data_IF_609695535153
#
_entry.id   IF_609695535153
#
_cell.length_a   1.000
_cell.length_b   1.000
_cell.length_c   1.000
_cell.angle_alpha   90.00
_cell.angle_beta   90.00
_cell.angle_gamma   90.00
#
_symmetry.space_group_name_H-M   'P 1'
#
loop_
_entity.id
_entity.type
_entity.pdbx_description
1 polymer ?
#
# COMPACT_ATOMS: atom_id res chain seq x y z
N UNK A 1 4.20 -0.33 -1.81
CA UNK A 1 3.41 -1.56 -1.61
C UNK A 1 2.01 -1.68 -2.16
N UNK A 2 2.19 -3.08 -2.87
CA UNK A 2 0.64 -3.40 -3.24
C UNK A 2 -0.45 -4.08 -2.73
N UNK A 3 -1.03 -3.47 -2.03
CA UNK A 3 -1.98 -3.63 -0.96
C UNK A 3 -3.58 -4.69 -1.95
N UNK A 4 -4.25 -5.77 -1.94
CA UNK A 4 -5.32 -6.08 -2.34
C UNK A 4 -5.94 -7.03 -1.33
N UNK A 5 -7.21 -6.51 -1.59
CA UNK A 5 -8.38 -7.16 -0.52
C UNK A 5 -9.81 -7.16 -1.08
N UNK A 6 -10.42 -7.91 -0.04
CA UNK A 6 -11.69 -8.22 -0.69
C UNK A 6 -12.93 -7.34 0.30
N UNK A 7 -13.93 -6.54 -0.26
CA UNK A 7 -14.70 -5.55 0.22
C UNK A 7 -15.92 -6.25 -0.27
N UNK A 8 -16.87 -6.95 0.46
CA UNK A 8 -18.21 -7.58 0.25
C UNK A 8 -19.27 -6.13 -0.31
N UNK A 9 -19.26 -5.16 0.47
CA UNK A 9 -20.30 -3.88 0.41
C UNK A 9 -19.49 -3.05 -1.11
N UNK A 10 -18.58 -3.46 -1.68
CA UNK A 10 -18.08 -2.95 -2.99
C UNK A 10 -18.79 -3.85 -4.09
N UNK A 11 -19.66 -4.80 -4.01
CA UNK A 11 -19.63 -5.29 -4.97
C UNK A 11 -21.26 -5.65 -5.56
N UNK A 12 -20.73 -5.51 -6.90
CA UNK A 12 -22.40 -5.18 -8.08
C UNK A 12 -22.56 -6.09 -9.14
N UNK A 13 -23.37 -6.19 -9.53
CA UNK A 13 -23.70 -6.88 -10.99
C UNK A 13 -23.32 -5.95 -11.90
N UNK A 14 -22.35 -6.46 -13.11
CA UNK A 14 -22.41 -5.63 -14.24
C UNK A 14 -23.35 -5.12 -15.19
N UNK A 15 -24.10 -6.42 -15.08
CA UNK A 15 -25.39 -6.69 -15.79
C UNK A 15 -26.48 -5.08 -15.72
N UNK A 16 -26.79 -4.57 -14.12
CA UNK A 16 -27.37 -3.67 -13.57
C UNK A 16 -26.95 -2.39 -14.00
N UNK A 17 -25.65 -1.95 -14.21
CA UNK A 17 -24.52 -1.07 -14.60
C UNK A 17 -23.93 -0.59 -15.78
N UNK A 18 -25.00 -1.07 -16.66
CA UNK A 18 -23.91 -0.82 -17.92
C UNK A 18 -22.99 -1.42 -18.52
N UNK A 19 -22.98 -2.53 -18.08
CA UNK A 19 -21.51 -3.61 -18.47
C UNK A 19 -20.13 -3.27 -17.67
N UNK A 20 -20.11 -2.29 -16.24
CA UNK A 20 -18.89 -1.85 -15.59
C UNK A 20 -18.39 -2.79 -15.00
N UNK A 21 -17.37 -3.13 -15.39
CA UNK A 21 -16.39 -4.18 -14.01
C UNK A 21 -15.61 -3.82 -13.44
N UNK A 22 -14.94 -2.47 -13.40
CA UNK A 22 -13.97 -2.12 -12.76
C UNK A 22 -14.55 -0.34 -12.54
N UNK A 23 -13.80 0.15 -11.82
CA UNK A 23 -13.92 1.48 -11.34
C UNK A 23 -12.44 1.98 -10.44
N UNK A 24 -12.16 3.76 -10.97
CA UNK A 24 -11.62 4.06 -9.95
C UNK A 24 -11.89 5.30 -8.70
N UNK A 25 -11.42 4.59 -7.79
CA UNK A 25 -12.07 5.64 -6.12
C UNK A 25 -10.82 6.26 -5.87
N UNK A 26 -11.10 7.11 -5.11
CA UNK A 26 -9.90 8.00 -4.33
C UNK A 26 -10.13 7.14 -2.87
N UNK A 27 -8.62 6.49 -2.64
CA UNK A 27 -8.74 5.60 -1.74
C UNK A 27 -9.47 6.10 -0.30
N UNK A 28 -9.45 7.91 0.08
CA UNK A 28 -9.88 8.55 1.53
C UNK A 28 -11.35 8.08 1.34
N UNK A 29 -11.82 7.53 -0.10
CA UNK A 29 -13.91 7.37 0.14
C UNK A 29 -14.07 5.91 0.61
N UNK A 30 -13.23 4.83 1.00
CA UNK A 30 -12.83 3.39 0.91
C UNK A 30 -12.36 3.16 1.95
N UNK A 31 -12.97 1.96 2.71
CA UNK A 31 -12.10 1.57 3.74
C UNK A 31 -10.96 1.61 3.01
N UNK A 32 -9.70 1.46 3.89
CA UNK A 32 -8.03 1.01 3.47
C UNK A 32 -7.26 0.22 4.55
N UNK A 33 -6.51 -0.60 4.84
CA UNK A 33 -6.01 -1.24 5.73
C UNK A 33 -5.11 -0.56 6.29
N UNK A 34 -4.70 -0.23 7.23
CA UNK A 34 -3.57 0.56 8.10
C UNK A 34 -2.06 -0.40 8.34
N UNK A 35 -1.19 0.08 7.25
CA UNK A 35 -0.52 -0.30 7.04
C UNK A 35 0.86 0.47 7.27
N UNK A 36 1.42 0.16 8.60
CA UNK A 36 2.75 0.86 8.90
C UNK A 36 4.21 0.33 9.50
N UNK A 37 4.95 0.96 8.90
CA UNK A 37 6.76 0.25 9.07
C UNK A 37 7.17 -0.05 10.36
N UNK A 38 7.53 -0.85 11.48
CA UNK A 38 7.51 -1.44 12.33
C UNK A 38 9.28 -0.35 12.86
N UNK A 39 9.21 -0.28 11.99
CA UNK A 39 11.42 0.10 12.12
C UNK A 39 11.41 1.19 11.84
N UNK A 40 10.25 2.38 11.63
CA UNK A 40 10.71 3.53 10.61
C UNK A 40 11.39 4.86 11.52
N UNK A 41 12.61 4.78 10.83
CA UNK A 41 13.14 6.13 11.23
C UNK A 41 13.18 7.67 11.68
N UNK A 42 11.93 7.64 10.54
CA UNK A 42 11.55 9.20 10.30
C UNK A 42 10.74 9.70 10.72
N UNK A 43 9.61 8.86 12.20
CA UNK A 43 8.52 8.98 12.84
C UNK A 43 6.92 9.23 12.13
N UNK A 44 7.18 9.35 10.96
CA UNK A 44 5.93 10.10 9.52
C UNK A 44 5.47 8.20 9.20
N UNK A 45 4.85 8.00 9.54
CA UNK A 45 3.77 6.47 9.27
C UNK A 45 3.06 6.69 8.32
N UNK A 46 2.31 7.76 7.85
CA UNK A 46 2.00 8.30 6.80
C UNK A 46 1.85 7.87 5.25
N UNK A 47 1.16 7.32 4.18
CA UNK A 47 1.50 7.28 2.96
C UNK A 47 0.83 8.94 2.32
N UNK A 48 1.85 9.66 2.15
CA UNK A 48 2.15 11.01 1.81
C UNK A 48 1.22 10.95 0.56
N UNK A 49 0.62 9.96 -0.23
CA UNK A 49 0.54 10.51 -1.27
C UNK A 49 -1.21 9.85 -1.69
N UNK A 50 -2.68 10.29 -1.28
CA UNK A 50 -3.46 9.35 -1.28
C UNK A 50 -3.81 9.31 -2.80
N UNK A 51 -3.32 7.70 -3.21
CA UNK A 51 -3.47 7.66 -4.79
C UNK A 51 -5.12 6.88 -5.30
N UNK A 52 -5.68 7.04 -6.04
CA UNK A 52 -6.86 5.97 -6.39
C UNK A 52 -6.70 4.59 -6.44
N UNK A 53 -7.64 3.73 -6.15
CA UNK A 53 -7.66 2.45 -5.88
C UNK A 53 -8.67 2.17 -7.01
N UNK A 54 -7.84 1.10 -7.78
CA UNK A 54 -9.01 -0.29 -8.48
C UNK A 54 -9.98 -0.72 -7.70
N UNK A 55 -11.20 -0.97 -8.17
CA UNK A 55 -11.96 -1.95 -7.53
C UNK A 55 -12.83 -2.41 -8.66
N UNK A 56 -13.09 -3.60 -8.54
CA UNK A 56 -13.78 -4.76 -9.30
C UNK A 56 -14.92 -5.05 -9.11
N UNK A 57 -16.24 -5.53 -9.87
CA UNK A 57 -17.43 -5.65 -9.52
C UNK A 57 -17.37 -7.29 -8.72
N UNK A 58 -16.48 -8.10 -8.52
CA UNK A 58 -16.36 -9.29 -7.96
C UNK A 58 -15.87 -8.08 -5.90
N UNK A 59 -15.66 -7.26 -5.39
CA UNK A 59 -15.13 -6.43 -4.49
C UNK A 59 -13.86 -6.66 -4.32
N UNK A 60 -13.17 -6.91 -5.03
CA UNK A 60 -11.85 -7.28 -5.25
C UNK A 60 -10.90 -4.92 -5.29
N UNK A 61 -10.15 -5.03 -4.06
CA UNK A 61 -9.69 -3.69 -4.35
C UNK A 61 -8.47 -3.68 -4.15
N UNK A 62 -7.55 -3.10 -4.72
CA UNK A 62 -6.21 -3.09 -5.24
C UNK A 62 -6.21 -1.44 -5.25
N UNK A 63 -4.96 -1.25 -3.97
CA UNK A 63 -4.23 0.04 -3.91
C UNK A 63 -2.41 -0.24 -3.97
N UNK A 64 -2.19 0.76 -5.08
CA UNK A 64 -0.81 0.39 -5.06
C UNK A 64 -0.48 2.42 -5.12
N UNK A 65 -0.10 2.78 -3.46
CA UNK A 65 0.17 4.20 -3.54
C UNK A 65 1.62 3.86 -3.81
N UNK A 66 2.43 5.46 -3.86
CA UNK A 66 3.91 5.11 -4.39
C UNK A 66 4.00 5.94 -2.46
N UNK A 67 5.20 5.09 -2.19
CA UNK A 67 5.28 5.38 -0.56
C UNK A 67 6.74 5.28 -0.57
N UNK A 68 7.43 6.37 -0.04
CA UNK A 68 9.05 6.76 0.43
C UNK A 68 8.88 6.23 2.14
N UNK A 69 9.84 4.84 2.34
CA UNK A 69 10.01 4.22 3.13
C UNK A 69 11.39 4.51 4.12
N UNK A 70 11.77 4.94 5.75
CA UNK A 70 13.17 5.09 5.71
C UNK A 70 12.95 4.16 6.84
N UNK A 71 13.92 2.95 7.06
CA UNK A 71 13.27 2.19 8.16
C UNK A 71 15.34 2.78 8.88
N UNK A 72 15.22 2.10 10.11
CA UNK A 72 16.57 2.00 10.89
C UNK A 72 17.20 0.86 10.96
N UNK A 73 18.52 0.94 9.93
CA UNK A 73 19.26 -0.03 10.39
C UNK A 73 20.84 0.09 10.87
N UNK A 74 20.78 -1.29 11.54
CA UNK A 74 21.90 -1.35 12.40
C UNK A 74 22.88 -1.48 11.71
N UNK A 75 24.04 -0.67 11.14
CA UNK A 75 25.38 -0.88 11.16
C UNK A 75 26.41 -1.34 11.07
N UNK A 76 26.99 -2.32 10.62
CA UNK A 76 28.67 -2.94 10.83
C UNK A 76 29.40 -2.46 10.48
N UNK A 77 30.70 -1.47 10.94
CA UNK A 77 31.56 -0.84 10.61
C UNK A 77 32.79 -1.42 10.91
N UNK A 78 32.88 -2.66 11.19
CA UNK A 78 34.24 -3.61 11.20
C UNK A 78 35.11 -3.72 10.01
N UNK A 79 34.48 -3.78 9.20
CA UNK A 79 35.90 -3.97 7.36
C UNK A 79 35.63 -2.41 6.56
N UNK A 80 35.33 -1.28 7.32
CA UNK A 80 35.00 -0.14 6.92
C UNK A 80 36.54 0.55 5.32
N UNK A 81 35.98 0.39 4.30
CA UNK A 81 34.99 0.92 3.55
C UNK A 81 34.46 -0.41 2.59
N UNK A 82 35.59 -1.84 3.25
CA UNK A 82 34.47 -2.62 2.52
C UNK A 82 33.64 -3.72 2.85
N UNK A 83 33.33 -3.26 3.90
CA UNK A 83 31.98 -3.62 4.56
C UNK A 83 31.02 -4.28 4.00
N UNK A 84 29.78 -5.15 4.60
CA UNK A 84 28.74 -5.93 3.85
C UNK A 84 27.74 -5.32 4.93
N UNK A 85 26.66 -4.81 4.38
CA UNK A 85 25.00 -4.41 5.50
C UNK A 85 24.00 -5.10 5.22
N UNK A 86 23.49 -5.60 6.83
CA UNK A 86 22.46 -6.69 5.61
C UNK A 86 21.22 -5.53 6.88
N UNK A 87 19.81 -4.93 5.82
CA UNK A 87 19.35 -4.03 6.67
C UNK A 87 17.74 -4.89 6.51
N UNK A 88 17.01 -4.80 7.76
CA UNK A 88 15.48 -5.56 7.48
C UNK A 88 14.53 -4.32 7.55
N UNK A 89 13.74 -4.78 6.74
CA UNK A 89 12.49 -3.90 6.58
C UNK A 89 11.26 -4.54 7.21
#
# INVERSE_FOLDING_TARGET
>A
VEQSWYDYKLRWEPKEYGGVQMLHVPSDHIWRPDIVLYNNADGNFEVTLATKATIYHEGLVEWKPPAIYKSSCEIDVEYFPFDEQTCVL
#
